data_IF_204044983970
#
_entry.id   IF_204044983970
#
_cell.length_a   1.000
_cell.length_b   1.000
_cell.length_c   1.000
_cell.angle_alpha   90.00
_cell.angle_beta   90.00
_cell.angle_gamma   90.00
#
_symmetry.space_group_name_H-M   'P 1'
#
loop_
_entity.id
_entity.type
_entity.pdbx_description
1 polymer ?
#
# COMPACT_ATOMS: atom_id res chain seq x y z
N UNK A 1 31.99 5.19 69.40
CA UNK A 1 31.03 4.06 68.49
C UNK A 1 31.02 5.22 67.41
N UNK A 2 31.59 5.35 65.83
CA UNK A 2 31.15 6.35 64.88
C UNK A 2 30.58 5.40 64.09
N UNK A 3 29.56 5.10 63.39
CA UNK A 3 28.50 4.18 62.38
C UNK A 3 29.35 5.32 61.33
N UNK A 4 29.54 4.50 59.83
CA UNK A 4 29.73 4.39 58.79
C UNK A 4 28.35 4.99 58.04
N UNK A 5 28.22 5.80 57.45
CA UNK A 5 26.81 5.70 56.53
C UNK A 5 27.00 6.14 55.13
N UNK A 6 26.39 4.73 54.04
CA UNK A 6 26.26 4.49 52.94
C UNK A 6 25.12 5.50 52.22
N UNK A 7 25.17 6.20 51.40
CA UNK A 7 24.12 6.77 50.95
C UNK A 7 24.55 5.90 49.29
N UNK A 8 23.31 5.32 48.85
CA UNK A 8 22.81 4.95 47.73
C UNK A 8 22.30 5.74 46.97
N UNK A 9 22.62 6.07 45.89
CA UNK A 9 22.15 7.67 44.78
C UNK A 9 21.17 6.43 43.61
N UNK A 10 19.99 6.10 43.69
CA UNK A 10 19.53 5.44 42.78
C UNK A 10 19.24 6.64 41.23
N UNK A 11 19.18 5.73 39.56
CA UNK A 11 19.45 5.91 38.61
C UNK A 11 18.23 7.09 38.01
N UNK A 12 18.55 8.03 37.92
CA UNK A 12 17.25 8.92 36.44
C UNK A 12 16.80 7.97 35.72
N UNK A 13 15.43 7.70 35.32
CA UNK A 13 15.13 7.30 34.25
C UNK A 13 15.00 8.48 33.14
N UNK A 14 16.12 9.06 32.60
CA UNK A 14 15.65 9.73 31.29
C UNK A 14 14.58 9.09 30.08
N UNK A 15 13.44 9.58 30.70
CA UNK A 15 12.12 9.48 29.70
C UNK A 15 12.77 10.02 28.36
N UNK A 16 13.36 9.47 27.63
CA UNK A 16 13.27 9.69 25.93
C UNK A 16 12.51 9.83 25.67
N UNK A 17 11.83 11.23 25.36
CA UNK A 17 10.89 11.50 24.19
C UNK A 17 11.29 11.15 23.09
N UNK A 18 11.10 10.07 22.18
CA UNK A 18 10.79 10.15 21.25
C UNK A 18 9.62 11.16 20.16
N UNK A 19 10.42 11.94 19.90
CA UNK A 19 9.69 12.78 18.68
C UNK A 19 9.69 12.25 17.39
N UNK A 20 8.56 12.06 16.57
CA UNK A 20 8.69 11.62 15.29
C UNK A 20 10.11 12.24 14.35
N UNK A 21 11.09 12.36 14.19
CA UNK A 21 11.97 13.32 13.23
C UNK A 21 11.65 13.65 12.51
N UNK A 22 10.57 13.00 11.13
CA UNK A 22 10.59 13.45 9.65
C UNK A 22 9.80 12.45 9.59
N UNK A 23 8.91 12.42 8.23
CA UNK A 23 8.34 11.52 7.39
C UNK A 23 9.31 10.97 6.26
N UNK A 24 8.97 9.31 6.16
CA UNK A 24 9.92 8.88 4.89
C UNK A 24 8.46 8.17 3.60
N UNK A 25 9.09 8.10 2.08
CA UNK A 25 7.76 7.67 1.55
C UNK A 25 8.58 6.02 1.28
N UNK A 26 8.20 5.01 1.25
CA UNK A 26 8.65 4.25 0.48
C UNK A 26 8.05 3.71 -0.65
N UNK A 27 6.47 4.29 -0.73
CA UNK A 27 5.98 4.18 -2.35
C UNK A 27 5.84 5.68 -2.29
N UNK A 28 5.99 6.19 -3.87
CA UNK A 28 5.39 7.48 -4.16
C UNK A 28 4.67 7.00 -5.68
N UNK A 29 3.99 7.86 -5.90
CA UNK A 29 3.24 7.96 -7.40
C UNK A 29 3.85 7.53 -8.43
N UNK A 30 5.38 7.69 -8.69
CA UNK A 30 6.34 7.79 -9.82
C UNK A 30 7.24 6.35 -9.67
N UNK A 31 6.70 5.74 -8.66
CA UNK A 31 7.30 4.48 -9.08
C UNK A 31 6.93 3.60 -9.83
N UNK A 32 8.13 2.85 -10.41
CA UNK A 32 7.25 1.56 -11.53
C UNK A 32 7.27 0.75 -10.92
N UNK A 33 5.78 0.29 -10.98
CA UNK A 33 4.93 -1.34 -10.83
C UNK A 33 5.26 -2.02 -11.63
N UNK A 34 5.50 -3.21 -11.18
CA UNK A 34 5.17 -4.69 -11.92
C UNK A 34 3.43 -4.62 -11.95
N UNK A 35 2.84 -4.88 -13.29
CA UNK A 35 1.45 -5.05 -13.01
C UNK A 35 1.28 -6.32 -14.26
N UNK A 36 0.04 -6.84 -13.63
CA UNK A 36 -0.53 -7.67 -14.56
C UNK A 36 -2.17 -7.29 -14.94
N UNK A 37 -2.52 -7.26 -15.89
CA UNK A 37 -3.92 -6.77 -16.52
C UNK A 37 -4.79 -7.73 -15.57
N UNK A 38 -6.25 -7.91 -15.33
CA UNK A 38 -6.83 -8.82 -14.70
C UNK A 38 -7.66 -8.84 -16.01
N UNK A 39 -7.33 -9.72 -17.28
CA UNK A 39 -7.87 -10.15 -17.86
C UNK A 39 -8.39 -11.76 -17.59
N UNK A 40 -7.79 -12.23 -16.67
CA UNK A 40 -8.08 -13.49 -16.04
C UNK A 40 -7.71 -13.98 -14.52
N UNK A 41 -7.85 -14.92 -13.79
CA UNK A 41 -7.22 -15.08 -12.15
C UNK A 41 -5.62 -15.14 -12.31
N UNK A 42 -4.62 -14.00 -11.64
CA UNK A 42 -3.20 -14.38 -11.30
C UNK A 42 -3.57 -15.59 -10.61
N UNK A 43 -2.33 -16.17 -10.44
CA UNK A 43 -2.25 -16.98 -9.42
C UNK A 43 -2.53 -16.72 -8.09
N UNK A 44 -3.16 -17.39 -6.90
CA UNK A 44 -4.06 -17.42 -5.53
C UNK A 44 -2.43 -16.63 -4.85
N UNK A 45 -1.44 -16.45 -4.73
CA UNK A 45 -0.64 -16.20 -4.14
C UNK A 45 0.23 -15.16 -4.68
N UNK A 46 -0.16 -14.42 -5.39
CA UNK A 46 0.04 -13.64 -6.30
C UNK A 46 0.66 -11.97 -5.23
N UNK A 47 0.01 -12.17 -4.18
CA UNK A 47 0.07 -11.03 -3.17
C UNK A 47 1.22 -11.06 -2.10
N UNK A 48 2.03 -12.31 -2.07
CA UNK A 48 3.31 -13.08 -1.31
C UNK A 48 4.15 -12.60 -1.34
N UNK A 49 4.94 -12.38 -0.62
CA UNK A 49 6.40 -11.94 -0.58
C UNK A 49 7.31 -12.52 -1.98
N UNK A 50 7.21 -13.84 -1.97
CA UNK A 50 7.96 -14.93 -2.79
C UNK A 50 7.31 -15.17 -3.97
N UNK A 51 6.18 -14.41 -4.44
CA UNK A 51 5.64 -14.47 -5.50
C UNK A 51 6.67 -14.20 -6.67
N UNK A 52 7.16 -14.75 -7.91
CA UNK A 52 7.57 -14.36 -8.90
C UNK A 52 6.78 -13.25 -9.99
N UNK A 53 7.14 -12.39 -10.20
CA UNK A 53 5.94 -11.10 -10.72
C UNK A 53 7.00 -10.99 -12.57
N UNK A 54 8.43 -11.68 -12.48
CA UNK A 54 9.03 -11.30 -13.71
C UNK A 54 9.04 -11.38 -15.06
N UNK A 55 7.19 -12.24 -14.89
CA UNK A 55 6.47 -12.23 -16.77
C UNK A 55 5.72 -10.64 -16.24
N UNK A 56 5.48 -10.05 -15.44
CA UNK A 56 4.17 -9.20 -15.67
C UNK A 56 5.27 -7.82 -16.26
N UNK A 57 4.03 -6.59 -16.93
CA UNK A 57 4.46 -5.82 -17.38
C UNK A 57 5.50 -4.76 -16.17
N UNK A 58 5.43 -3.14 -16.72
CA UNK A 58 6.16 -2.46 -15.67
C UNK A 58 5.80 -1.10 -16.75
N UNK A 59 5.67 -0.53 -15.49
CA UNK A 59 4.66 0.81 -16.06
C UNK A 59 5.07 1.93 -14.58
N UNK A 60 5.25 3.10 -15.17
CA UNK A 60 5.26 4.23 -13.58
C UNK A 60 3.37 3.92 -13.60
N UNK A 61 3.23 4.55 -11.72
CA UNK A 61 2.31 4.18 -10.85
C UNK A 61 1.00 5.50 -11.99
N UNK A 62 0.44 5.73 -11.75
CA UNK A 62 -0.65 6.20 -12.26
C UNK A 62 -1.12 5.58 -13.73
N UNK A 63 -1.85 4.24 -12.96
CA UNK A 63 -2.05 3.19 -14.07
C UNK A 63 -3.33 3.14 -14.35
N UNK A 64 -3.71 3.58 -15.63
CA UNK A 64 -5.53 3.58 -15.39
C UNK A 64 -6.12 3.53 -17.14
N UNK A 65 -6.81 4.28 -17.62
CA UNK A 65 -7.68 4.61 -18.47
C UNK A 65 -8.92 5.59 -18.97
N UNK A 66 -8.60 6.00 -20.01
CA UNK A 66 -9.81 7.19 -20.84
C UNK A 66 -9.70 8.64 -19.21
N UNK A 67 -8.95 8.82 -18.68
CA UNK A 67 -8.84 10.02 -18.23
C UNK A 67 -7.84 10.79 -18.60
N UNK A 68 -6.56 10.60 -19.43
CA UNK A 68 -5.72 11.23 -19.70
C UNK A 68 -4.44 12.05 -18.85
N UNK A 69 -4.85 11.83 -17.69
CA UNK A 69 -3.81 12.08 -16.84
C UNK A 69 -2.60 10.88 -16.41
N UNK A 70 -3.23 9.34 -16.40
CA UNK A 70 -2.30 8.64 -16.75
C UNK A 70 -1.04 8.34 -17.22
N UNK A 71 -0.04 7.96 -16.48
CA UNK A 71 1.27 7.60 -17.18
C UNK A 71 1.52 6.50 -17.41
N UNK A 72 1.04 5.28 -17.21
CA UNK A 72 0.95 4.04 -18.11
C UNK A 72 -0.53 3.92 -18.43
N UNK A 73 -0.90 4.34 -19.64
CA UNK A 73 -2.71 3.70 -20.25
C UNK A 73 -2.58 2.65 -20.31
N UNK A 74 -3.38 2.17 -20.16
CA UNK A 74 -4.11 0.69 -20.36
C UNK A 74 -4.87 0.84 -21.50
N UNK A 75 -4.61 -0.04 -22.58
CA UNK A 75 -5.35 -0.55 -23.34
C UNK A 75 -5.56 -2.03 -23.85
N UNK A 76 -7.03 -2.33 -23.96
CA UNK A 76 -8.13 -1.76 -23.89
C UNK A 76 -8.60 -1.93 -22.48
N UNK A 77 -9.81 -1.01 -22.12
CA UNK A 77 -10.23 -1.20 -20.76
C UNK A 77 -10.09 -2.15 -20.05
N UNK A 78 -10.46 -2.29 -18.73
CA UNK A 78 -10.05 -3.47 -17.90
C UNK A 78 -10.90 -3.56 -16.43
N UNK A 79 -11.39 -4.44 -15.99
CA UNK A 79 -11.74 -4.59 -14.69
C UNK A 79 -10.99 -4.58 -13.43
N UNK A 80 -9.99 -5.12 -13.86
CA UNK A 80 -8.51 -5.06 -12.35
C UNK A 80 -7.76 -5.06 -12.89
N UNK A 81 -6.37 -4.76 -11.96
CA UNK A 81 -5.37 -4.55 -11.97
C UNK A 81 -4.69 -4.66 -10.72
N UNK A 82 -3.47 -5.86 -11.18
CA UNK A 82 -3.05 -6.42 -10.31
C UNK A 82 -1.50 -5.59 -9.83
N UNK A 83 -1.11 -5.53 -9.29
CA UNK A 83 0.65 -4.58 -9.31
C UNK A 83 1.30 -4.73 -7.87
N UNK A 84 2.89 -4.81 -7.86
CA UNK A 84 3.87 -5.49 -7.15
C UNK A 84 4.86 -4.47 -7.35
N UNK A 85 5.08 -4.03 -6.25
CA UNK A 85 7.16 -3.44 -6.09
C UNK A 85 7.19 -3.97 -4.85
N UNK A 86 8.95 -3.58 -4.98
CA UNK A 86 9.54 -4.26 -3.66
C UNK A 86 10.17 -2.46 -3.26
N UNK A 87 10.43 -3.05 -1.86
CA UNK A 87 11.28 -1.97 -1.43
C UNK A 87 12.14 -2.62 -0.37
N UNK A 88 13.77 -2.07 -0.28
CA UNK A 88 14.42 -2.92 0.90
C UNK A 88 14.70 -1.54 2.25
N UNK A 89 14.06 -1.98 2.99
CA UNK A 89 14.10 -1.34 4.24
C UNK A 89 15.24 -2.22 5.29
N UNK A 90 16.26 -1.46 5.53
CA UNK A 90 17.45 -1.84 6.47
C UNK A 90 17.56 -1.70 7.66
N UNK A 91 16.35 -1.30 8.61
CA UNK A 91 16.19 -1.14 10.08
C UNK A 91 14.38 -0.83 9.96
N UNK A 92 13.64 -1.90 10.20
CA UNK A 92 12.18 -1.82 10.79
C UNK A 92 11.99 -1.04 11.75
N UNK A 93 12.91 -0.59 12.85
CA UNK A 93 12.51 -0.70 14.06
C UNK A 93 12.57 1.13 14.64
N UNK A 94 13.00 1.79 12.78
CA UNK A 94 13.19 2.98 13.10
C UNK A 94 11.30 3.51 12.83
N UNK A 95 10.64 2.68 12.05
CA UNK A 95 9.88 2.59 11.51
C UNK A 95 7.87 2.99 12.92
N UNK A 96 7.74 4.11 13.55
CA UNK A 96 7.17 4.18 14.78
C UNK A 96 5.44 4.12 13.89
N UNK A 97 5.56 4.85 12.79
CA UNK A 97 4.01 5.36 12.24
C UNK A 97 4.02 4.93 10.87
N UNK A 98 2.94 4.26 10.28
CA UNK A 98 3.10 3.96 8.86
C UNK A 98 1.80 4.28 8.31
N UNK A 99 1.83 4.86 7.43
CA UNK A 99 0.49 5.78 6.83
C UNK A 99 0.11 5.49 5.21
N UNK A 100 -1.16 5.46 5.08
CA UNK A 100 -1.50 5.01 3.31
C UNK A 100 -2.18 6.48 2.97
N UNK A 101 -1.37 7.02 2.28
CA UNK A 101 -2.41 7.99 1.68
C UNK A 101 -2.51 7.29 0.04
N UNK A 102 -3.97 7.48 -0.22
CA UNK A 102 -4.33 6.94 -1.43
C UNK A 102 -5.44 7.59 -2.36
N UNK A 103 -5.14 7.71 -3.29
CA UNK A 103 -6.23 8.10 -4.41
C UNK A 103 -6.68 6.96 -5.63
N UNK A 104 -7.74 6.92 -6.01
CA UNK A 104 -8.09 5.52 -6.39
C UNK A 104 -9.49 5.47 -7.35
N UNK A 105 -9.55 4.84 -8.34
CA UNK A 105 -10.54 5.10 -8.75
C UNK A 105 -10.97 3.11 -9.67
N UNK A 106 -12.08 2.15 -9.21
CA UNK A 106 -13.29 2.79 -8.13
C UNK A 106 -12.92 2.29 -6.49
N UNK A 107 -11.71 1.30 -6.82
CA UNK A 107 -11.47 0.43 -5.13
C UNK A 107 -9.67 -0.03 -5.56
N UNK A 108 -9.47 0.01 -4.37
CA UNK A 108 -7.99 -0.83 -4.10
C UNK A 108 -8.21 -2.23 -2.85
N UNK A 109 -6.97 -2.80 -2.94
CA UNK A 109 -6.60 -3.76 -1.76
C UNK A 109 -5.42 -3.67 -1.44
N UNK A 110 -5.17 -3.60 -0.73
CA UNK A 110 -3.23 -3.30 -0.05
C UNK A 110 -3.30 -4.24 0.63
N UNK A 111 -1.86 -5.12 0.21
CA UNK A 111 -1.33 -6.32 0.81
C UNK A 111 0.06 -5.92 0.69
N UNK A 112 0.60 -5.57 2.22
CA UNK A 112 2.11 -5.96 2.16
C UNK A 112 2.53 -7.25 3.01
N UNK A 113 3.60 -7.82 2.43
CA UNK A 113 3.89 -8.73 2.45
C UNK A 113 3.42 -10.22 2.92
N UNK A 114 2.02 -10.09 1.91
CA UNK A 114 1.41 -11.06 1.73
C UNK A 114 -0.44 -10.81 3.33
N UNK A 115 -0.07 -9.78 3.66
CA UNK A 115 -0.98 -9.19 4.65
C UNK A 115 -1.94 -8.39 3.91
N UNK A 116 -3.24 -8.42 4.19
CA UNK A 116 -4.06 -7.54 3.67
C UNK A 116 -3.83 -6.31 5.27
N UNK A 117 -3.57 -5.13 4.21
CA UNK A 117 -3.12 -3.46 5.36
C UNK A 117 -4.45 -2.25 5.44
N UNK A 118 -4.89 -2.65 4.44
CA UNK A 118 -6.15 -1.44 3.99
C UNK A 118 -6.84 -2.12 2.67
N UNK A 119 -8.23 -1.65 2.57
CA UNK A 119 -8.99 -1.84 1.54
C UNK A 119 -10.11 -0.58 1.13
N UNK A 120 -10.87 -0.28 0.11
CA UNK A 120 -12.04 0.33 -0.24
C UNK A 120 -12.80 -0.05 0.29
N UNK A 121 -13.66 0.77 0.97
CA UNK A 121 -15.23 0.26 1.55
C UNK A 121 -16.21 -0.28 0.63
N UNK A 122 -16.05 -0.09 -0.56
CA UNK A 122 -17.14 -0.14 -1.61
C UNK A 122 -16.55 -1.70 -2.06
N UNK A 123 -15.15 -2.58 -1.50
CA UNK A 123 -14.74 -3.69 -1.77
C UNK A 123 -15.47 -4.92 -0.85
N UNK A 124 -16.41 -5.81 -1.20
CA UNK A 124 -16.95 -7.04 -0.47
C UNK A 124 -16.63 -7.96 -0.82
N UNK A 125 -16.09 -9.16 -0.06
CA UNK A 125 -15.67 -10.50 0.32
C UNK A 125 -14.27 -10.10 0.88
N UNK A 126 -13.68 -11.62 0.93
CA UNK A 126 -11.83 -11.70 1.94
C UNK A 126 -11.44 -11.99 0.11
N UNK A 127 -11.69 -12.16 -0.98
CA UNK A 127 -10.43 -12.44 -2.38
C UNK A 127 -11.52 -12.26 -3.64
N UNK A 128 -11.85 -10.57 -3.55
CA UNK A 128 -12.83 -10.55 -5.01
C UNK A 128 -12.05 -11.00 -6.17
N UNK A 129 -13.10 -11.49 -7.12
CA UNK A 129 -12.51 -12.28 -8.49
C UNK A 129 -11.75 -11.07 -8.90
N UNK A 130 -11.08 -11.13 -10.05
CA UNK A 130 -10.45 -9.94 -11.21
C UNK A 130 -11.69 -9.00 -12.19
N UNK A 131 -13.11 -10.27 -12.18
CA UNK A 131 -13.96 -9.89 -12.56
C UNK A 131 -14.95 -9.23 -11.53
N UNK A 132 -14.63 -9.04 -10.48
CA UNK A 132 -15.61 -8.57 -9.54
C UNK A 132 -16.87 -7.12 -9.79
N UNK A 133 -17.90 -7.30 -9.61
CA UNK A 133 -18.52 -5.84 -10.01
C UNK A 133 -18.68 -5.31 -8.42
N UNK A 134 -18.39 -3.94 -8.10
CA UNK A 134 -18.53 -3.10 -7.47
C UNK A 134 -20.15 -2.80 -7.15
N UNK A 135 -20.53 -2.04 -5.79
CA UNK A 135 -22.26 -2.45 -5.78
C UNK A 135 -22.20 -0.48 -5.98
N UNK A 136 -21.03 0.33 -5.76
CA UNK A 136 -21.16 1.57 -5.71
C UNK A 136 -19.39 2.31 -6.33
N UNK A 137 -19.88 2.87 -6.67
CA UNK A 137 -18.60 3.64 -7.59
C UNK A 137 -18.14 4.79 -6.71
N UNK A 138 -16.79 5.25 -7.17
CA UNK A 138 -15.86 5.97 -6.54
C UNK A 138 -14.60 6.69 -7.57
N UNK A 139 -14.88 8.24 -7.12
CA UNK A 139 -14.56 8.57 -7.80
C UNK A 139 -12.91 9.28 -7.28
N UNK A 140 -11.53 9.32 -8.54
CA UNK A 140 -10.49 9.64 -7.33
C UNK A 140 -10.91 11.62 -7.51
N UNK A 141 -10.12 11.67 -6.08
CA UNK A 141 -10.96 13.22 -5.92
C UNK A 141 -9.17 14.11 -5.70
N UNK A 142 -8.13 13.98 -5.53
CA UNK A 142 -6.95 14.67 -6.15
C UNK A 142 -6.90 15.73 -7.57
N UNK A 143 -7.26 15.12 -8.57
CA UNK A 143 -7.20 15.81 -9.67
C UNK A 143 -8.08 16.92 -9.66
N UNK A 144 -9.47 17.34 -9.19
CA UNK A 144 -10.05 18.61 -8.54
C UNK A 144 -9.62 19.00 -7.33
N UNK A 145 -8.55 18.51 -6.91
CA UNK A 145 -8.24 19.47 -5.50
C UNK A 145 -8.22 18.83 -4.36
N UNK A 146 -9.05 18.09 -4.14
CA UNK A 146 -9.34 16.90 -3.14
C UNK A 146 -8.12 16.27 -2.43
N UNK A 147 -8.31 15.83 -1.14
CA UNK A 147 -7.07 14.88 -0.73
C UNK A 147 -7.04 13.70 -0.82
N UNK A 148 -5.88 12.84 -0.65
CA UNK A 148 -6.14 11.51 -0.46
C UNK A 148 -6.59 10.89 0.67
N UNK A 149 -6.99 9.54 0.58
CA UNK A 149 -8.01 8.96 1.34
C UNK A 149 -6.82 8.40 2.43
N UNK A 150 -6.63 8.64 3.53
CA UNK A 150 -6.34 8.35 4.95
C UNK A 150 -6.20 6.71 5.37
N UNK A 151 -5.12 6.14 5.38
CA UNK A 151 -5.03 4.39 6.72
C UNK A 151 -3.89 4.39 7.16
N UNK A 152 -4.45 4.15 8.68
CA UNK A 152 -3.27 3.70 9.31
C UNK A 152 -2.81 2.67 9.23
N UNK A 153 -1.95 2.03 9.09
CA UNK A 153 -1.46 0.89 8.80
C UNK A 153 -0.47 0.40 9.85
N UNK A 154 -0.22 -1.34 9.85
CA UNK A 154 0.69 -1.60 11.35
C UNK A 154 1.91 -1.43 11.02
N UNK A 155 2.85 -0.89 11.70
CA UNK A 155 4.28 -1.29 11.16
C UNK A 155 4.83 -2.66 11.16
N UNK A 156 4.20 -3.79 12.05
CA UNK A 156 4.31 -5.26 12.23
C UNK A 156 4.04 -5.61 11.06
N UNK A 157 3.11 -5.01 9.58
CA UNK A 157 3.26 -5.72 8.04
C UNK A 157 4.84 -5.50 7.55
N UNK A 158 5.66 -4.66 7.97
CA UNK A 158 6.89 -4.35 7.21
C UNK A 158 7.97 -5.49 8.17
N UNK A 159 9.10 -5.81 7.12
CA UNK A 159 10.01 -6.45 7.95
C UNK A 159 11.23 -5.92 7.17
N UNK A 160 12.89 -6.42 8.12
CA UNK A 160 13.75 -6.04 7.66
C UNK A 160 14.09 -6.26 6.27
N UNK A 161 15.09 -5.70 5.33
CA UNK A 161 15.13 -6.16 4.36
C UNK A 161 13.80 -6.08 3.35
N UNK A 162 13.95 -6.86 2.26
CA UNK A 162 12.67 -6.36 1.03
C UNK A 162 11.17 -6.75 1.48
N UNK A 163 10.46 -5.89 1.57
CA UNK A 163 9.10 -5.69 1.45
C UNK A 163 8.56 -5.46 0.14
N UNK A 164 7.63 -6.54 -0.12
CA UNK A 164 6.77 -6.20 -1.07
C UNK A 164 4.84 -5.75 -0.80
N UNK A 165 4.94 -4.79 -1.39
CA UNK A 165 3.38 -4.05 -1.58
C UNK A 165 3.34 -4.78 -3.21
N UNK A 166 1.50 -5.08 -2.81
CA UNK A 166 1.17 -5.79 -3.57
C UNK A 166 -0.72 -5.34 -3.52
N UNK A 167 -0.96 -4.64 -4.50
CA UNK A 167 -2.15 -3.68 -4.71
C UNK A 167 -3.00 -4.40 -6.05
N UNK A 168 -4.20 -4.69 -5.84
CA UNK A 168 -5.38 -5.01 -6.25
C UNK A 168 -6.12 -4.08 -6.67
N UNK A 169 -6.58 -3.22 -8.06
CA UNK A 169 -7.32 -2.28 -8.13
C UNK A 169 -8.67 -3.04 -9.06
N UNK A 170 -9.72 -2.57 -8.36
CA UNK A 170 -10.74 -2.82 -8.95
C UNK A 170 -11.80 -1.96 -9.73
N UNK A 171 -12.66 -2.04 -10.83
CA UNK A 171 -13.34 -1.49 -11.42
C UNK A 171 -14.80 -1.48 -10.69
N UNK A 172 -15.89 -0.68 -10.75
CA UNK A 172 -17.00 -0.71 -10.41
C UNK A 172 -17.59 -1.76 -11.28
N UNK A 173 -17.37 -2.33 -12.59
CA UNK A 173 -17.52 -3.31 -13.61
C UNK A 173 -17.87 -2.89 -14.87
N UNK A 174 -17.82 -3.91 -15.97
CA UNK A 174 -17.72 -3.62 -17.36
C UNK A 174 -18.75 -2.45 -17.69
N UNK A 175 -19.48 -1.36 -16.79
CA UNK A 175 -20.10 -0.26 -17.14
C UNK A 175 -19.21 1.01 -16.45
N UNK A 176 -18.12 0.79 -16.27
CA UNK A 176 -17.18 1.86 -15.81
C UNK A 176 -16.48 2.28 -17.27
N UNK A 177 -16.67 3.40 -16.67
CA UNK A 177 -15.66 4.36 -18.00
C UNK A 177 -14.36 4.36 -18.01
N UNK A 178 -13.46 4.09 -17.16
CA UNK A 178 -12.38 5.16 -16.61
C UNK A 178 -11.82 3.54 -15.65
N UNK A 179 -10.60 4.56 -14.95
CA UNK A 179 -9.45 3.69 -14.03
C UNK A 179 -8.15 4.46 -13.76
#
# INVERSE_FOLDING_TARGET
MRSLYFIIFFSISLFSVSAQTHWESMVVESVTWRYLVGNSAPPSNWYQSGFNDSGWKSGQGGIGYADNDDKTVLTPPVNSLYMRYQVSLPDVNIVKDLLLDIDYDDAFILYINGVECARSANVVGAFPPYNATLTTDREARMYNGGSPERYVLKPSSLQRGLNTFAVHILNQGGNSSDM
#
